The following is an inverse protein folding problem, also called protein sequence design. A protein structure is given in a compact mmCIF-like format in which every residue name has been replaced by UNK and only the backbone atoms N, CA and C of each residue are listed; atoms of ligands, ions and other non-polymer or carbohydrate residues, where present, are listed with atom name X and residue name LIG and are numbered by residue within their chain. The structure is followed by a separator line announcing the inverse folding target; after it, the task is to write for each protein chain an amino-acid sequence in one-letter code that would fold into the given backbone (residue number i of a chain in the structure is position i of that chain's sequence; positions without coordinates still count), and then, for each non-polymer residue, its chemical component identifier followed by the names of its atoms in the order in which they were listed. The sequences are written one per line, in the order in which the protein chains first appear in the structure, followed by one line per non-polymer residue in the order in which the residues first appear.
data_IF_047680293881
#
_entry.id   IF_047680293881
#
_cell.length_a   1.000
_cell.length_b   1.000
_cell.length_c   1.000
_cell.angle_alpha   90.00
_cell.angle_beta   90.00
_cell.angle_gamma   90.00
#
_symmetry.space_group_name_H-M   'P 1'
#
loop_
_entity.id
_entity.type
_entity.pdbx_description
1 polymer ?
#
# COMPACT_ATOMS: atom_id res chain seq x y z
N UNK A 1 -14.19 -0.41 16.61
CA UNK A 1 -12.88 -0.07 16.35
C UNK A 1 -11.56 -1.24 16.13
N UNK A 2 -11.39 -1.26 14.65
CA UNK A 2 -10.71 -1.93 14.24
C UNK A 2 -8.98 -2.35 14.93
N UNK A 3 -8.53 -2.80 16.20
CA UNK A 3 -7.36 -2.90 16.04
C UNK A 3 -6.32 -3.49 14.76
N UNK A 4 -5.46 -2.92 14.33
CA UNK A 4 -4.67 -2.79 13.89
C UNK A 4 -3.36 -3.52 14.32
N UNK A 5 -3.36 -5.05 14.78
CA UNK A 5 -1.37 -5.36 15.06
C UNK A 5 -0.50 -5.44 13.85
N UNK A 6 0.39 -5.40 14.55
CA UNK A 6 1.73 -5.41 13.85
C UNK A 6 1.35 -7.02 12.93
N UNK A 7 1.98 -6.99 12.00
CA UNK A 7 2.24 -7.67 10.81
C UNK A 7 3.75 -8.15 9.92
N UNK A 8 3.89 -9.47 10.53
CA UNK A 8 5.32 -9.47 10.39
C UNK A 8 5.78 -10.76 9.47
N UNK A 9 7.21 -10.94 8.92
CA UNK A 9 7.74 -12.25 8.08
C UNK A 9 9.73 -11.52 9.11
N UNK A 10 10.56 -12.75 8.04
CA UNK A 10 11.62 -12.02 8.26
C UNK A 10 12.36 -10.99 8.06
N UNK A 11 11.36 -10.41 7.17
CA UNK A 11 12.21 -9.34 5.91
C UNK A 11 11.64 -8.42 6.31
N UNK A 12 10.34 -7.57 6.75
CA UNK A 12 9.56 -6.40 7.18
C UNK A 12 8.74 -6.75 8.27
N UNK A 13 8.07 -5.90 9.22
CA UNK A 13 7.43 -5.29 9.72
C UNK A 13 6.42 -4.48 9.40
N UNK A 14 5.03 -4.59 9.28
CA UNK A 14 4.24 -3.66 8.87
C UNK A 14 3.45 -3.37 10.38
N UNK A 15 3.70 -2.20 10.62
CA UNK A 15 3.30 -1.47 12.28
C UNK A 15 2.33 -0.38 11.49
N UNK A 16 1.22 -0.42 12.23
CA UNK A 16 0.21 1.21 12.14
C UNK A 16 1.07 2.10 12.00
N UNK A 17 0.28 3.49 11.33
CA UNK A 17 1.29 4.79 11.39
C UNK A 17 1.02 5.11 12.26
N UNK A 18 2.19 5.80 13.23
CA UNK A 18 2.09 6.72 14.11
C UNK A 18 2.38 8.69 14.02
N UNK A 19 1.99 9.38 14.67
CA UNK A 19 2.20 10.50 14.15
C UNK A 19 3.47 10.90 14.26
N UNK A 20 4.64 10.46 14.82
CA UNK A 20 6.10 10.27 14.73
C UNK A 20 6.64 10.19 13.26
N UNK A 21 5.45 9.44 12.72
CA UNK A 21 5.92 8.93 11.17
C UNK A 21 6.14 10.10 10.17
N UNK A 22 5.34 11.11 10.81
CA UNK A 22 4.40 11.93 9.70
C UNK A 22 5.47 12.94 8.49
N UNK A 23 6.78 13.26 9.94
CA UNK A 23 7.82 14.19 8.83
C UNK A 23 8.72 13.12 7.90
N UNK A 24 8.80 12.20 8.24
CA UNK A 24 9.33 10.80 7.42
C UNK A 24 8.55 10.40 5.97
N UNK A 25 7.10 10.55 6.40
CA UNK A 25 6.42 10.11 5.30
C UNK A 25 6.41 11.88 4.25
N UNK A 26 6.13 12.90 4.84
CA UNK A 26 5.80 13.86 4.09
C UNK A 26 7.18 14.03 3.21
N UNK A 27 8.32 13.79 3.96
CA UNK A 27 9.80 13.32 2.77
C UNK A 27 9.58 12.36 1.50
N UNK A 28 9.13 11.16 2.17
CA UNK A 28 9.54 10.00 1.34
C UNK A 28 8.94 10.41 0.13
N UNK A 29 7.62 11.21 0.28
CA UNK A 29 6.70 10.69 -1.05
C UNK A 29 6.82 12.26 -1.88
N UNK A 30 8.35 12.79 -1.57
CA UNK A 30 8.69 13.74 -2.66
C UNK A 30 9.72 13.48 -3.55
N UNK A 31 9.99 11.80 -3.36
CA UNK A 31 10.84 10.97 -4.13
C UNK A 31 9.92 10.95 -5.98
N UNK A 32 11.05 11.03 -7.17
CA UNK A 32 10.36 11.69 -8.21
C UNK A 32 9.58 9.97 -8.63
N UNK A 33 10.39 8.89 -8.03
CA UNK A 33 9.68 7.74 -8.18
C UNK A 33 8.15 6.97 -7.47
N UNK A 34 8.48 7.58 -6.26
CA UNK A 34 7.22 7.80 -5.57
C UNK A 34 5.90 8.95 -6.41
N UNK A 35 6.34 9.76 -6.93
CA UNK A 35 5.22 10.39 -7.52
C UNK A 35 4.96 10.46 -9.06
N UNK A 36 5.37 9.24 -9.77
CA UNK A 36 5.48 9.41 -11.04
C UNK A 36 4.19 8.43 -10.93
N UNK A 37 3.87 7.38 -10.16
CA UNK A 37 3.02 6.38 -10.38
C UNK A 37 1.94 5.96 -8.53
N UNK A 38 2.08 6.99 -8.16
CA UNK A 38 1.23 7.58 -6.95
C UNK A 38 0.30 8.32 -7.37
N UNK A 39 -0.87 8.75 -6.18
CA UNK A 39 -1.65 9.87 -6.14
C UNK A 39 -0.98 10.80 -4.91
N UNK A 40 -0.19 10.43 -4.53
CA UNK A 40 0.81 11.45 -3.25
C UNK A 40 0.85 12.86 -3.74
N UNK A 41 0.70 13.85 -3.31
CA UNK A 41 0.78 15.19 -3.25
C UNK A 41 2.12 15.19 -2.98
N UNK A 42 2.65 16.33 -3.96
CA UNK A 42 4.37 16.54 -3.97
C UNK A 42 4.61 17.53 -3.11
N UNK A 43 3.43 18.43 -2.83
CA UNK A 43 3.41 19.72 -1.20
C UNK A 43 2.52 19.04 -0.11
N UNK A 44 2.86 17.66 0.10
CA UNK A 44 2.07 17.16 1.39
C UNK A 44 2.88 17.55 2.67
N UNK A 45 2.27 17.98 3.50
CA UNK A 45 3.14 18.43 4.81
C UNK A 45 2.93 17.96 5.97
N UNK A 46 3.78 17.81 6.53
CA UNK A 46 4.20 16.78 8.10
C UNK A 46 3.04 16.56 8.99
N UNK A 47 2.12 18.12 8.67
CA UNK A 47 0.78 18.26 9.40
C UNK A 47 -0.56 17.80 8.75
N UNK A 48 -0.57 17.98 7.75
CA UNK A 48 -1.50 17.15 6.78
C UNK A 48 -1.71 15.45 6.90
N UNK A 49 -0.13 14.90 7.28
CA UNK A 49 0.03 13.64 7.31
C UNK A 49 -0.30 13.29 9.11
N UNK A 50 -0.03 13.78 9.95
CA UNK A 50 -0.32 14.15 11.22
C UNK A 50 -2.13 13.96 11.35
N UNK A 51 -2.60 15.02 10.60
CA UNK A 51 -3.96 14.77 10.40
C UNK A 51 -4.91 13.49 9.87
N UNK A 52 -3.95 13.24 8.90
CA UNK A 52 -4.93 11.56 8.13
C UNK A 52 -4.42 10.59 9.14
N UNK A 53 -3.35 10.32 9.98
CA UNK A 53 -3.09 9.55 10.58
C UNK A 53 -4.46 9.40 11.80
N UNK A 54 -4.18 10.22 12.31
CA UNK A 54 -5.19 10.58 13.53
C UNK A 54 -7.15 9.72 12.91
N UNK A 55 -6.63 11.13 11.98
CA UNK A 55 -8.27 10.39 11.24
C UNK A 55 -8.38 8.72 11.16
N UNK A 56 -7.44 8.23 10.41
CA UNK A 56 -7.57 6.86 10.22
C UNK A 56 -7.63 5.93 11.16
N UNK A 57 -7.50 6.22 12.66
CA UNK A 57 -7.69 5.54 13.66
C UNK A 57 -8.99 5.12 14.01
N UNK A 58 -10.07 5.72 13.44
CA UNK A 58 -11.52 6.28 13.52
C UNK A 58 -12.34 5.11 12.35
N UNK A 59 -11.67 5.15 11.31
CA UNK A 59 -12.21 4.48 10.48
C UNK A 59 -12.21 2.80 10.92
N UNK A 60 -13.70 2.44 10.03
CA UNK A 60 -14.03 0.45 9.82
C UNK A 60 -13.50 0.17 8.40
N UNK A 61 -13.36 0.98 7.48
CA UNK A 61 -13.19 0.48 6.16
C UNK A 61 -11.67 0.38 5.65
N UNK A 62 -10.66 0.87 6.11
CA UNK A 62 -9.08 1.06 5.98
C UNK A 62 -8.57 0.80 6.73
N UNK A 63 -7.22 0.50 6.23
CA UNK A 63 -5.92 0.56 7.46
C UNK A 63 -5.01 0.96 6.61
N UNK A 64 -4.28 0.85 7.67
CA UNK A 64 -2.45 1.84 7.05
C UNK A 64 -1.50 1.59 7.54
N UNK A 65 -0.55 0.85 6.85
CA UNK A 65 0.76 0.48 7.58
C UNK A 65 2.17 1.36 7.02
N UNK A 66 2.76 2.01 7.88
CA UNK A 66 4.63 1.75 7.69
C UNK A 66 4.96 0.19 7.46
N UNK A 67 6.01 0.04 6.35
CA UNK A 67 6.36 -0.88 6.38
C UNK A 67 7.92 -0.88 6.56
N UNK A 68 8.27 -1.45 7.83
CA UNK A 68 9.65 -1.57 8.16
C UNK A 68 10.67 -2.52 8.33
N UNK A 69 11.79 -2.73 7.76
CA UNK A 69 13.25 -3.54 8.02
C UNK A 69 13.01 -4.01 9.18
N UNK A 70 12.82 -5.46 9.42
CA UNK A 70 12.38 -6.32 10.54
C UNK A 70 13.79 -6.13 10.97
N UNK A 71 15.33 -6.04 10.62
CA UNK A 71 16.40 -6.11 11.47
C UNK A 71 16.84 -4.58 12.19
N UNK A 72 16.36 -3.50 11.36
CA UNK A 72 16.87 -2.36 12.06
C UNK A 72 15.47 -1.88 12.37
N UNK A 73 14.54 -1.88 11.91
CA UNK A 73 13.26 -0.78 12.41
C UNK A 73 13.31 0.39 11.41
N UNK A 74 13.98 0.42 10.35
CA UNK A 74 14.12 1.43 9.43
C UNK A 74 12.91 1.48 8.64
N UNK A 75 11.91 2.75 8.51
CA UNK A 75 11.13 2.64 7.59
C UNK A 75 11.71 2.62 5.93
N UNK A 76 10.65 2.21 5.60
CA UNK A 76 11.09 1.65 3.98
C UNK A 76 9.60 1.80 3.15
N UNK A 77 8.44 2.14 3.31
CA UNK A 77 7.59 2.36 2.73
C UNK A 77 6.15 2.74 3.64
N UNK A 78 5.24 2.37 2.84
CA UNK A 78 3.48 2.40 2.95
C UNK A 78 2.87 1.55 2.48
N UNK A 79 2.18 0.85 2.94
CA UNK A 79 0.87 -0.20 2.56
C UNK A 79 -0.29 0.03 3.14
N UNK A 80 -1.38 0.64 2.11
CA UNK A 80 -2.99 0.89 2.98
C UNK A 80 -3.75 -0.41 2.29
N UNK A 81 -5.00 -0.82 2.91
CA UNK A 81 -6.20 -1.43 2.43
C UNK A 81 -7.13 -0.52 2.92
N UNK A 82 -8.63 -0.56 1.89
CA UNK A 82 -9.35 -0.03 1.59
C UNK A 82 -10.40 -0.89 1.48
N UNK A 83 -11.53 -0.97 1.85
CA UNK A 83 -12.57 -1.94 1.40
C UNK A 83 -13.99 -1.94 1.57
N UNK A 84 -14.91 -2.39 1.22
CA UNK A 84 -16.33 -2.29 1.04
C UNK A 84 -17.07 -3.60 1.32
N UNK A 85 -17.88 -4.03 1.87
CA UNK A 85 -18.19 -5.18 1.72
C UNK A 85 -16.93 -6.41 1.73
N UNK A 86 -17.51 -7.28 0.48
CA UNK A 86 -15.67 -8.34 0.94
C UNK A 86 -14.62 -8.18 0.23
N UNK A 87 -14.72 -7.34 -0.54
CA UNK A 87 -13.91 -6.72 -1.45
C UNK A 87 -12.92 -5.37 -0.67
N UNK A 88 -11.46 -5.47 -0.98
CA UNK A 88 -10.23 -5.04 -0.87
C UNK A 88 -10.01 -3.99 -2.09
N UNK A 89 -9.24 -3.13 -1.88
CA UNK A 89 -8.43 -2.22 -2.56
C UNK A 89 -7.14 -2.38 -1.80
N UNK A 90 -6.23 -2.68 -2.13
CA UNK A 90 -4.77 -2.34 -1.76
C UNK A 90 -3.59 -0.86 -2.84
N UNK A 91 -2.71 -0.59 -1.74
CA UNK A 91 -2.24 0.29 -2.71
C UNK A 91 -0.99 0.48 -1.62
N UNK A 92 -0.05 1.13 -2.29
CA UNK A 92 1.35 1.32 -1.58
C UNK A 92 2.64 1.53 -2.61
N UNK A 93 3.81 2.14 -1.69
CA UNK A 93 4.88 2.24 -2.35
C UNK A 93 5.97 2.19 -1.63
N UNK A 94 6.97 2.39 -2.17
CA UNK A 94 8.86 1.69 -1.44
C UNK A 94 9.57 3.11 -1.74
N UNK A 95 10.43 3.82 -0.54
CA UNK A 95 11.45 4.47 -0.59
C UNK A 95 12.20 3.73 -1.11
N UNK A 96 13.54 4.69 -1.82
CA UNK A 96 14.57 4.58 -2.09
C UNK A 96 15.27 3.41 -1.62
N UNK A 97 16.19 3.62 -0.29
CA UNK A 97 16.01 2.69 0.50
C UNK A 97 15.63 1.34 0.22
N UNK A 98 14.19 1.08 -0.01
CA UNK A 98 13.97 -0.17 0.23
C UNK A 98 13.64 -0.73 -1.00
N UNK A 99 13.92 -0.42 -2.18
CA UNK A 99 13.81 -0.81 -3.21
C UNK A 99 15.01 -2.19 -3.84
N UNK A 100 14.39 -2.68 -4.75
CA UNK A 100 15.55 -4.04 -5.06
C UNK A 100 15.59 -4.93 -3.59
N UNK A 101 15.14 -4.52 -2.98
CA UNK A 101 15.12 -5.74 -1.74
C UNK A 101 13.94 -6.83 -1.73
N UNK A 102 12.77 -6.89 -2.71
CA UNK A 102 11.45 -7.80 -1.99
C UNK A 102 10.42 -6.72 -0.71
N UNK A 103 11.44 -6.04 -0.48
CA UNK A 103 9.82 -4.85 0.66
C UNK A 103 8.87 -4.98 -0.12
N UNK A 104 8.09 -4.66 -0.67
CA UNK A 104 7.38 -4.43 -1.49
C UNK A 104 6.03 -5.93 -1.87
N UNK A 105 6.90 -6.88 -2.03
CA UNK A 105 6.30 -8.23 -2.17
C UNK A 105 6.43 -8.71 -0.61
N UNK A 106 7.15 -8.50 0.24
CA UNK A 106 7.00 -9.20 1.16
C UNK A 106 5.69 -8.67 2.09
N UNK A 107 5.86 -6.81 2.35
CA UNK A 107 4.67 -6.61 2.66
C UNK A 107 3.28 -6.67 2.19
N UNK A 108 2.71 -7.01 0.45
CA UNK A 108 1.71 -7.21 -0.10
C UNK A 108 1.34 -8.59 0.58
N UNK A 109 2.05 -9.28 0.59
CA UNK A 109 1.85 -10.84 0.59
C UNK A 109 1.16 -10.69 1.93
N UNK A 110 2.06 -10.57 3.26
CA UNK A 110 1.26 -9.89 4.51
C UNK A 110 0.28 -9.33 4.60
N UNK A 111 -0.17 -8.04 4.35
CA UNK A 111 -0.92 -7.00 3.93
C UNK A 111 -2.14 -8.66 3.49
N UNK A 112 -2.29 -8.89 2.59
CA UNK A 112 -3.12 -9.34 1.73
C UNK A 112 -3.75 -11.04 2.81
N UNK A 113 -2.62 -11.39 3.58
CA UNK A 113 -2.73 -12.67 4.12
C UNK A 113 -3.36 -12.37 5.51
N UNK A 114 -3.75 -11.51 6.12
CA UNK A 114 -4.28 -10.95 7.09
C UNK A 114 -5.98 -10.46 6.58
N UNK A 115 -5.60 -10.02 5.70
CA UNK A 115 -7.42 -9.24 4.79
C UNK A 115 -8.36 -10.19 4.39
N UNK A 116 -7.65 -11.51 3.85
CA UNK A 116 -8.03 -12.98 3.72
C UNK A 116 -8.65 -13.44 4.76
N UNK A 117 -7.61 -13.49 5.69
CA UNK A 117 -8.10 -14.50 6.72
C UNK A 117 -8.34 -14.01 8.07
N UNK A 118 -7.93 -12.97 8.30
CA UNK A 118 -8.24 -12.31 9.69
C UNK A 118 -9.89 -11.41 9.47
N UNK A 119 -9.37 -10.13 8.59
CA UNK A 119 -10.62 -9.56 7.92
C UNK A 119 -11.78 -10.53 7.39
N UNK A 120 -11.79 -11.29 6.63
CA UNK A 120 -12.26 -12.20 6.16
C UNK A 120 -13.01 -11.43 4.98
N UNK A 121 -12.21 -10.71 3.91
CA UNK A 121 -12.11 -10.24 2.34
C UNK A 121 -12.25 -11.82 1.77
N UNK A 122 -13.03 -11.18 0.89
CA UNK A 122 -13.35 -12.31 -0.80
C UNK A 122 -12.03 -12.56 -1.35
N UNK A 123 -11.95 -10.89 -1.48
CA UNK A 123 -11.27 -10.23 -3.02
C UNK A 123 -10.83 -9.55 -2.39
N UNK A 124 -9.41 -9.37 -3.17
CA UNK A 124 -8.13 -7.97 -3.20
C UNK A 124 -7.74 -7.96 -4.21
N UNK A 125 -7.84 -6.34 -4.85
CA UNK A 125 -7.69 -5.39 -5.65
C UNK A 125 -6.00 -4.81 -5.86
N UNK A 126 -5.70 -4.96 -6.54
CA UNK A 126 -4.38 -4.00 -7.06
C UNK A 126 -4.44 -3.73 -8.46
N UNK A 127 -4.44 -2.12 -8.38
CA UNK A 127 -4.10 -1.55 -9.89
C UNK A 127 -3.05 -0.33 -10.11
N UNK A 128 -2.33 -0.46 -11.20
CA UNK A 128 -1.41 0.10 -11.31
C UNK A 128 -1.37 0.92 -13.05
N UNK A 129 -0.72 1.95 -13.33
CA UNK A 129 -0.51 2.25 -14.40
C UNK A 129 0.32 1.59 -15.25
N UNK A 130 -0.25 0.95 -16.53
CA UNK A 130 0.12 0.19 -17.47
C UNK A 130 1.31 0.00 -17.86
N UNK A 131 2.20 1.18 -17.48
CA UNK A 131 4.12 1.24 -17.35
C UNK A 131 4.59 0.89 -16.50
N UNK A 132 4.08 0.52 -14.69
CA UNK A 132 4.75 0.87 -14.13
C UNK A 132 4.99 -0.57 -13.81
N UNK A 133 6.07 -1.48 -14.60
CA UNK A 133 6.53 -2.82 -14.58
C UNK A 133 6.89 -3.14 -13.36
N UNK A 134 7.84 -2.00 -12.32
CA UNK A 134 7.68 -2.80 -10.74
C UNK A 134 6.65 -3.43 -9.93
N UNK A 135 5.58 -2.28 -10.46
CA UNK A 135 4.30 -2.58 -9.20
C UNK A 135 3.93 -3.76 -9.57
N UNK A 136 3.49 -4.56 -10.97
CA UNK A 136 3.40 -5.78 -12.01
C UNK A 136 3.38 -6.27 -11.65
N UNK A 137 5.12 -6.55 -11.64
CA UNK A 137 5.51 -7.82 -11.01
C UNK A 137 5.90 -8.32 -9.71
N UNK A 138 5.80 -7.29 -8.60
CA UNK A 138 5.13 -7.13 -7.47
C UNK A 138 3.94 -7.84 -7.37
N UNK A 139 2.68 -7.49 -8.10
CA UNK A 139 1.89 -8.27 -7.74
C UNK A 139 1.78 -9.55 -7.82
N UNK A 140 2.23 -10.05 -9.37
CA UNK A 140 2.48 -11.28 -9.76
C UNK A 140 3.15 -12.14 -8.59
N UNK A 141 4.51 -11.98 -8.14
CA UNK A 141 5.13 -11.98 -7.32
C UNK A 141 4.19 -12.47 -5.56
N UNK A 142 3.68 -11.82 -5.66
CA UNK A 142 2.47 -11.92 -4.22
C UNK A 142 1.32 -12.53 -4.04
N UNK A 143 1.42 -13.39 -5.45
CA UNK A 143 0.16 -14.02 -5.75
C UNK A 143 -0.75 -13.62 -6.40
N UNK A 144 -1.08 -12.40 -6.88
CA UNK A 144 -1.94 -12.06 -7.30
C UNK A 144 -2.02 -12.42 -9.42
N UNK A 145 -3.18 -12.50 -9.65
CA UNK A 145 -3.15 -12.69 -10.86
C UNK A 145 -4.27 -11.46 -11.79
N UNK A 146 -3.67 -11.68 -13.05
CA UNK A 146 -4.14 -10.26 -13.88
C UNK A 146 -5.51 -10.39 -14.41
N UNK A 147 -6.23 -9.34 -14.05
CA UNK A 147 -7.71 -9.50 -14.02
C UNK A 147 -7.79 -8.38 -15.17
N UNK A 148 -7.78 -8.45 -16.21
CA UNK A 148 -8.58 -7.40 -17.31
C UNK A 148 -9.81 -7.29 -17.36
N UNK A 149 -10.95 -7.89 -16.99
CA UNK A 149 -11.92 -7.37 -16.77
C UNK A 149 -12.61 -5.76 -16.19
N UNK A 150 -11.75 -5.76 -15.43
CA UNK A 150 -11.17 -4.61 -14.66
C UNK A 150 -10.06 -3.59 -15.11
N UNK A 151 -9.85 -3.53 -16.20
CA UNK A 151 -8.74 -3.00 -16.60
C UNK A 151 -9.85 -1.82 -16.81
N UNK A 152 -9.05 -0.10 -17.07
CA UNK A 152 -9.58 0.74 -17.63
C UNK A 152 -8.95 2.44 -17.44
N UNK A 153 -9.26 2.76 -17.16
CA UNK A 153 -9.14 4.37 -16.78
C UNK A 153 -9.25 4.89 -15.77
N UNK A 154 -8.21 5.35 -14.87
CA UNK A 154 -8.43 6.55 -14.05
C UNK A 154 -7.89 7.89 -13.86
N UNK A 155 -8.27 9.06 -13.33
CA UNK A 155 -7.87 10.39 -13.19
C UNK A 155 -7.14 10.56 -11.97
N UNK A 156 -5.59 10.30 -12.21
CA UNK A 156 -5.01 10.75 -10.89
C UNK A 156 -3.58 11.92 -11.21
N UNK A 157 -4.07 13.04 -10.06
CA UNK A 157 -3.27 13.97 -10.14
C UNK A 157 -3.66 14.98 -11.27
N UNK A 158 -5.31 14.91 -12.17
CA UNK A 158 -5.58 15.58 -13.36
C UNK A 158 -5.39 14.86 -14.79
N UNK A 159 -4.08 13.64 -14.44
CA UNK A 159 -4.49 13.00 -15.55
C UNK A 159 -5.16 11.63 -15.74
N UNK A 160 -5.31 11.47 -16.70
CA UNK A 160 -5.90 10.11 -17.60
C UNK A 160 -4.93 8.94 -17.07
N UNK A 161 -4.95 8.12 -16.29
CA UNK A 161 -4.01 7.02 -16.95
C UNK A 161 -4.61 5.52 -17.01
N UNK A 162 -4.54 5.18 -17.64
CA UNK A 162 -4.43 3.31 -18.04
C UNK A 162 -3.86 2.56 -17.23
N UNK A 163 -5.09 1.75 -16.66
CA UNK A 163 -4.75 0.79 -15.74
C UNK A 163 -4.53 -0.04 -15.88
N UNK A 164 -3.87 -0.86 -15.19
CA UNK A 164 -3.64 -2.45 -15.43
C UNK A 164 -4.36 -3.40 -13.82
N UNK A 165 -5.05 -3.86 -13.77
CA UNK A 165 -5.80 -4.77 -12.66
C UNK A 165 -5.42 -5.99 -12.53
N UNK A 166 -4.88 -6.19 -11.36
CA UNK A 166 -4.47 -7.41 -10.38
C UNK A 166 -5.35 -8.28 -9.22
N UNK A 167 -5.74 -9.00 -9.28
CA UNK A 167 -6.61 -9.62 -7.85
C UNK A 167 -6.54 -11.08 -7.52
N UNK A 168 -6.04 -11.02 -6.10
CA UNK A 168 -5.92 -12.18 -5.14
C UNK A 168 -7.49 -12.27 -4.35
N UNK A 169 -7.79 -13.70 -4.95
CA UNK A 169 -8.83 -14.12 -4.08
C UNK A 169 -8.62 -15.05 -2.84
N UNK A 170 -9.47 -15.34 -2.09
CA UNK A 170 -9.90 -16.45 -0.78
C UNK A 170 -9.32 -17.39 -1.27
N UNK A 171 -8.56 -18.35 -1.12
CA UNK A 171 -8.68 -20.25 -1.10
C UNK A 171 -9.75 -20.95 -1.01
#
# INVERSE_FOLDING_TARGET
MIELPPLLDERVVLRPWEEDDADWYAAAVRDPEIQRFTSEPEDLTAEQVRAAIVALRGQQDQAGFVVCDAATGQRLGNIALRWAGLAGEVSYWVAAEGRGRGVATAALRLLSAWALTTLGLSELRLWCHVDNRASRRVAERAGYRRAPRYDGQRVVKQQTWPIAVYVREKD
#
